data_IF_835303715583
#
_entry.id   IF_835303715583
#
_cell.length_a   1.000
_cell.length_b   1.000
_cell.length_c   1.000
_cell.angle_alpha   90.00
_cell.angle_beta   90.00
_cell.angle_gamma   90.00
#
_symmetry.space_group_name_H-M   'P 1'
#
loop_
_entity.id
_entity.type
_entity.pdbx_description
1 polymer ?
#
# COMPACT_ATOMS: atom_id res chain seq x y z
N UNK A 1 -30.73 19.72 -0.56
CA UNK A 1 -30.01 18.92 -0.99
C UNK A 1 -29.79 18.01 -2.07
N UNK A 2 -30.72 17.52 -2.29
CA UNK A 2 -30.82 16.17 -2.90
C UNK A 2 -30.71 16.76 -4.12
N UNK A 3 -31.29 17.33 -5.23
CA UNK A 3 -31.03 17.96 -6.37
C UNK A 3 -29.51 18.08 -6.89
N UNK A 4 -28.76 18.09 -5.96
CA UNK A 4 -27.10 18.45 -6.67
C UNK A 4 -26.59 17.14 -6.66
N UNK A 5 -26.99 16.33 -5.77
CA UNK A 5 -26.77 15.15 -5.69
C UNK A 5 -27.07 13.92 -6.57
N UNK A 6 -28.36 14.42 -6.48
CA UNK A 6 -28.98 13.17 -7.73
C UNK A 6 -28.63 13.66 -8.62
N UNK A 7 -28.36 14.85 -9.23
CA UNK A 7 -27.27 14.99 -10.50
C UNK A 7 -26.23 14.76 -10.62
N UNK A 8 -25.39 14.54 -9.72
CA UNK A 8 -24.30 14.36 -9.59
C UNK A 8 -24.30 12.39 -9.83
N UNK A 9 -25.08 11.96 -8.93
CA UNK A 9 -25.38 10.46 -9.44
C UNK A 9 -26.11 10.28 -10.48
N UNK A 10 -26.41 10.99 -11.34
CA UNK A 10 -27.00 9.96 -13.08
C UNK A 10 -25.80 10.60 -13.84
N UNK A 11 -24.64 11.89 -13.28
CA UNK A 11 -23.51 11.82 -13.99
C UNK A 11 -22.71 10.84 -14.13
N UNK A 12 -22.46 10.34 -12.66
CA UNK A 12 -21.59 8.95 -12.43
C UNK A 12 -22.57 7.86 -13.24
N UNK A 13 -23.23 7.66 -13.26
CA UNK A 13 -24.32 6.20 -14.28
C UNK A 13 -23.70 6.88 -15.63
N UNK A 14 -23.62 8.02 -16.12
CA UNK A 14 -23.22 8.09 -17.14
C UNK A 14 -21.78 8.27 -17.48
N UNK A 15 -21.00 7.70 -16.86
CA UNK A 15 -19.50 7.78 -17.27
C UNK A 15 -18.70 8.97 -17.11
N UNK A 16 -19.73 9.80 -16.79
CA UNK A 16 -18.95 11.98 -16.62
C UNK A 16 -18.56 12.24 -15.52
N UNK A 17 -17.38 11.18 -15.23
CA UNK A 17 -16.97 11.41 -13.93
C UNK A 17 -16.31 12.59 -13.52
N UNK A 18 -15.85 13.40 -13.84
CA UNK A 18 -15.39 15.11 -13.96
C UNK A 18 -16.53 15.74 -13.58
N UNK A 19 -17.32 15.61 -14.60
CA UNK A 19 -18.56 16.68 -14.11
C UNK A 19 -19.54 16.23 -12.17
N UNK A 20 -19.06 14.72 -12.22
CA UNK A 20 -20.08 14.40 -11.21
C UNK A 20 -19.39 14.71 -10.42
N UNK A 21 -17.79 14.62 -10.48
CA UNK A 21 -16.99 15.91 -9.27
C UNK A 21 -17.50 17.37 -8.33
N UNK A 22 -17.55 17.76 -9.65
CA UNK A 22 -17.78 19.50 -9.71
C UNK A 22 -19.01 19.79 -9.09
N UNK A 23 -20.20 18.40 -8.87
CA UNK A 23 -21.27 18.69 -8.55
C UNK A 23 -21.47 17.89 -6.99
N UNK A 24 -20.26 16.97 -6.87
CA UNK A 24 -20.22 16.77 -5.68
C UNK A 24 -19.07 17.98 -4.82
N UNK A 25 -18.63 18.44 -5.17
CA UNK A 25 -17.56 19.52 -4.36
C UNK A 25 -18.85 20.74 -3.97
N UNK A 26 -19.83 21.40 -4.90
CA UNK A 26 -20.80 21.92 -4.52
C UNK A 26 -21.35 21.87 -3.58
N UNK A 27 -22.26 20.11 -3.55
CA UNK A 27 -22.76 19.52 -2.95
C UNK A 27 -22.31 19.69 -1.69
N UNK A 28 -20.86 19.29 -1.39
CA UNK A 28 -19.90 19.43 0.09
C UNK A 28 -19.85 20.64 0.33
N UNK A 29 -19.77 21.43 -0.28
CA UNK A 29 -19.42 23.30 0.55
C UNK A 29 -20.81 23.65 0.79
N UNK A 30 -21.91 23.50 0.25
CA UNK A 30 -23.31 23.31 0.72
C UNK A 30 -23.71 21.85 2.55
N UNK A 31 -23.02 21.07 2.64
CA UNK A 31 -23.08 20.20 3.51
C UNK A 31 -23.13 20.70 4.50
N UNK A 32 -24.25 20.79 5.59
CA UNK A 32 -23.40 20.71 7.07
C UNK A 32 -24.06 19.81 7.97
N UNK A 33 -24.44 18.57 7.70
CA UNK A 33 -24.50 17.28 8.13
C UNK A 33 -23.08 16.40 8.09
N UNK A 34 -22.61 16.08 9.04
CA UNK A 34 -21.32 15.09 9.05
C UNK A 34 -21.50 13.66 8.05
N UNK A 35 -23.05 12.95 8.45
CA UNK A 35 -23.33 11.72 7.77
C UNK A 35 -23.27 12.39 6.29
N UNK A 36 -24.04 13.64 5.34
CA UNK A 36 -24.02 13.85 4.52
C UNK A 36 -22.27 13.94 3.87
N UNK A 37 -21.19 14.68 4.52
CA UNK A 37 -20.33 14.99 4.45
C UNK A 37 -19.21 13.53 4.03
N UNK A 38 -19.35 12.81 4.84
CA UNK A 38 -19.11 11.14 4.91
C UNK A 38 -19.55 10.80 3.57
N UNK A 39 -20.64 10.64 2.97
CA UNK A 39 -21.57 10.37 1.64
C UNK A 39 -20.95 11.67 0.67
N UNK A 40 -20.50 12.41 0.82
CA UNK A 40 -19.81 13.00 -0.42
C UNK A 40 -18.50 12.65 -0.63
N UNK A 41 -17.77 12.88 0.06
CA UNK A 41 -16.61 12.12 0.46
C UNK A 41 -16.25 10.98 -0.20
N UNK A 42 -17.08 10.13 0.25
CA UNK A 42 -16.78 8.30 -0.03
C UNK A 42 -17.58 8.51 -1.88
N UNK A 43 -18.28 9.53 -2.30
CA UNK A 43 -18.70 9.31 -3.81
C UNK A 43 -17.75 9.76 -4.50
N UNK A 44 -17.20 10.97 -3.72
CA UNK A 44 -16.07 11.74 -5.09
C UNK A 44 -14.79 10.62 -4.91
N UNK A 45 -14.76 9.82 -4.05
CA UNK A 45 -13.12 8.86 -4.07
C UNK A 45 -13.61 7.80 -5.11
N UNK A 46 -14.85 7.60 -5.33
CA UNK A 46 -15.64 6.55 -6.26
C UNK A 46 -15.05 7.08 -7.60
N UNK A 47 -15.60 8.40 -7.90
CA UNK A 47 -15.17 8.71 -9.18
C UNK A 47 -13.87 9.05 -9.56
N UNK A 48 -12.68 9.81 -8.38
CA UNK A 48 -11.56 9.57 -8.77
C UNK A 48 -10.61 8.40 -9.11
N UNK A 49 -11.64 7.07 -8.27
CA UNK A 49 -11.14 5.68 -8.82
C UNK A 49 -11.63 5.68 -10.21
N UNK A 50 -12.83 5.68 -10.87
CA UNK A 50 -12.91 5.48 -12.00
C UNK A 50 -12.14 6.59 -12.71
N UNK A 51 -11.70 7.41 -12.82
CA UNK A 51 -10.37 8.38 -13.50
C UNK A 51 -9.10 8.00 -12.74
N UNK A 52 -8.73 6.52 -12.29
CA UNK A 52 -7.28 6.34 -11.93
C UNK A 52 -6.81 7.50 -11.48
N UNK A 53 -7.16 8.42 -10.74
CA UNK A 53 -6.54 9.25 -9.53
C UNK A 53 -6.64 8.37 -7.97
N UNK A 54 -5.66 7.44 -8.00
CA UNK A 54 -5.85 7.14 -6.78
C UNK A 54 -5.54 7.79 -5.82
N UNK A 55 -4.39 8.48 -6.03
CA UNK A 55 -3.93 9.72 -4.96
C UNK A 55 -4.91 10.47 -4.50
N UNK A 56 -5.81 10.73 -4.97
CA UNK A 56 -7.14 11.87 -4.52
C UNK A 56 -8.14 11.15 -4.12
N UNK A 57 -8.38 9.84 -4.46
CA UNK A 57 -9.09 8.65 -3.95
C UNK A 57 -8.77 8.65 -2.67
N UNK A 58 -7.39 8.61 -2.26
CA UNK A 58 -7.09 7.91 -0.94
C UNK A 58 -7.14 9.53 -0.03
N UNK A 59 -6.87 10.60 -0.51
CA UNK A 59 -7.59 11.80 0.23
C UNK A 59 -8.50 12.09 0.63
N UNK A 60 -9.21 11.36 -0.13
CA UNK A 60 -10.93 11.26 -0.07
C UNK A 60 -11.96 10.61 0.97
N UNK A 61 -10.81 9.53 0.74
CA UNK A 61 -11.07 8.12 1.97
C UNK A 61 -10.92 8.44 3.78
N UNK A 62 -9.28 9.37 3.12
CA UNK A 62 -8.86 10.36 4.58
C UNK A 62 -9.89 11.21 5.32
N UNK A 63 -10.40 12.17 4.47
CA UNK A 63 -11.23 13.14 4.79
C UNK A 63 -12.88 12.03 5.74
N UNK A 64 -13.04 11.17 5.15
CA UNK A 64 -14.20 10.39 5.42
C UNK A 64 -13.51 9.55 6.97
N UNK A 65 -12.63 9.65 6.89
CA UNK A 65 -11.41 9.01 8.30
C UNK A 65 -11.52 9.59 9.72
N UNK A 66 -11.61 11.25 8.82
CA UNK A 66 -11.08 12.09 9.63
C UNK A 66 -12.44 12.88 10.55
N UNK A 67 -13.90 12.15 10.01
CA UNK A 67 -15.25 12.31 10.42
C UNK A 67 -15.40 11.45 10.71
N UNK A 68 -15.25 9.74 10.66
CA UNK A 68 -15.53 8.57 11.50
C UNK A 68 -14.25 8.19 10.83
N UNK A 69 -13.47 7.86 12.35
CA UNK A 69 -12.10 7.05 12.54
C UNK A 69 -12.47 5.22 12.27
N UNK A 70 -13.69 4.78 12.12
CA UNK A 70 -14.07 3.27 12.52
C UNK A 70 -14.65 3.02 10.89
N UNK A 71 -14.72 3.73 10.10
CA UNK A 71 -15.53 3.65 8.62
C UNK A 71 -14.97 2.73 7.82
N UNK A 72 -15.72 1.47 8.50
CA UNK A 72 -15.05 0.13 7.46
C UNK A 72 -14.96 0.25 5.85
N UNK A 73 -15.77 0.89 5.69
CA UNK A 73 -15.68 1.02 4.17
C UNK A 73 -14.54 1.84 3.41
N UNK A 74 -14.27 2.87 4.61
CA UNK A 74 -13.70 3.78 3.94
C UNK A 74 -11.88 3.67 4.25
N UNK A 75 -11.58 2.42 5.09
CA UNK A 75 -10.28 1.54 5.10
C UNK A 75 -10.37 0.88 4.59
N UNK A 76 -11.38 -0.19 4.19
CA UNK A 76 -11.08 -0.77 3.27
C UNK A 76 -11.08 -0.19 1.71
N UNK A 77 -11.56 0.82 1.33
CA UNK A 77 -11.45 1.09 -0.10
C UNK A 77 -9.70 2.37 0.04
N UNK A 78 -9.50 2.88 0.80
CA UNK A 78 -8.17 3.29 1.13
C UNK A 78 -7.27 2.27 0.72
N UNK A 79 -7.45 1.35 1.94
CA UNK A 79 -6.40 0.11 1.62
C UNK A 79 -6.11 -0.38 -0.02
N UNK A 80 -6.98 -0.54 -0.61
CA UNK A 80 -7.09 -0.97 -1.86
C UNK A 80 -6.53 -0.17 -2.82
N UNK A 81 -6.93 1.74 -2.69
CA UNK A 81 -6.23 2.13 -3.34
C UNK A 81 -4.69 2.47 -3.44
N UNK A 82 -4.42 2.09 -2.05
CA UNK A 82 -3.03 1.96 -1.90
C UNK A 82 -2.21 0.92 -2.42
N UNK A 83 -2.91 -0.59 -2.25
CA UNK A 83 -2.45 -1.57 -3.20
C UNK A 83 -2.09 -0.89 -4.26
N UNK A 84 -2.98 -0.69 -5.31
CA UNK A 84 -2.70 0.19 -6.90
C UNK A 84 -1.91 0.50 -6.90
N UNK A 85 -1.00 2.10 -5.48
CA UNK A 85 -0.42 2.77 -5.88
C UNK A 85 1.09 1.93 -5.15
N UNK A 86 0.93 0.44 -5.10
CA UNK A 86 2.35 0.29 -4.31
C UNK A 86 2.42 0.46 -3.29
N UNK A 87 1.71 0.86 -2.44
CA UNK A 87 2.16 1.48 -1.03
C UNK A 87 1.76 0.61 0.04
N UNK A 88 2.16 -0.50 0.30
CA UNK A 88 1.91 -1.60 0.85
C UNK A 88 1.62 -1.44 2.09
N UNK A 89 2.36 -0.62 2.60
CA UNK A 89 2.67 -0.45 4.11
C UNK A 89 1.77 0.24 4.77
N UNK A 90 1.16 1.71 3.75
CA UNK A 90 -0.02 2.35 4.83
C UNK A 90 -1.11 1.52 4.46
N UNK A 91 -1.36 0.69 3.34
CA UNK A 91 -2.40 -0.55 3.27
C UNK A 91 -2.29 -1.15 4.17
N UNK A 92 -1.22 -1.90 4.53
CA UNK A 92 -1.48 -3.05 5.70
C UNK A 92 -1.56 -2.52 7.05
N UNK A 93 -1.11 -0.93 7.45
CA UNK A 93 -1.90 -0.04 8.55
C UNK A 93 -3.28 0.11 8.28
N UNK A 94 -4.26 0.44 7.68
CA UNK A 94 -5.36 0.45 7.14
C UNK A 94 -6.53 -1.03 7.48
N UNK A 95 -5.58 -2.00 7.03
CA UNK A 95 -6.23 -3.51 7.19
C UNK A 95 -5.85 -3.57 8.54
N UNK A 96 -4.87 -3.45 9.53
CA UNK A 96 -5.30 -3.66 10.83
C UNK A 96 -6.19 -3.22 11.17
N UNK A 97 -6.11 -1.99 11.47
CA UNK A 97 -7.37 -1.16 11.69
C UNK A 97 -9.09 -1.96 11.72
N UNK A 98 -9.14 -2.43 10.16
CA UNK A 98 -9.99 -3.50 9.97
C UNK A 98 -10.11 -4.66 10.82
N UNK A 99 -9.02 -4.91 11.27
CA UNK A 99 -9.01 -6.51 11.74
C UNK A 99 -8.92 -6.07 13.41
N UNK A 100 -8.71 -5.00 13.83
CA UNK A 100 -9.44 -4.44 15.48
C UNK A 100 -10.74 -4.30 15.43
N UNK A 101 -11.57 -3.81 13.97
CA UNK A 101 -13.02 -3.68 14.78
C UNK A 101 -13.72 -5.32 14.48
N UNK A 102 -13.24 -5.94 13.58
CA UNK A 102 -13.33 -7.12 13.07
C UNK A 102 -12.34 -8.37 12.65
N UNK A 103 -12.08 -8.74 14.32
CA UNK A 103 -11.06 -9.72 13.98
C UNK A 103 -11.63 -11.14 13.61
N UNK A 104 -12.62 -11.54 13.50
CA UNK A 104 -13.06 -12.93 12.68
C UNK A 104 -13.02 -12.88 11.07
N UNK A 105 -12.76 -11.57 10.61
CA UNK A 105 -13.32 -11.40 8.88
C UNK A 105 -12.08 -12.54 8.36
N UNK A 106 -12.56 -13.52 7.88
CA UNK A 106 -11.58 -14.09 6.88
C UNK A 106 -11.03 -12.84 5.74
N UNK A 107 -11.82 -12.04 5.04
CA UNK A 107 -12.00 -11.04 4.16
C UNK A 107 -10.54 -10.56 4.62
N UNK A 108 -10.72 -9.68 5.53
CA UNK A 108 -9.64 -8.93 6.74
C UNK A 108 -8.15 -9.39 6.42
N UNK A 109 -8.00 -10.72 7.09
CA UNK A 109 -6.65 -11.98 7.32
C UNK A 109 -6.25 -12.19 5.89
N UNK A 110 -7.13 -11.92 4.93
CA UNK A 110 -6.20 -12.79 4.26
C UNK A 110 -5.73 -11.28 3.03
N UNK A 111 -6.11 -10.56 3.02
CA UNK A 111 -5.65 -9.33 2.46
C UNK A 111 -4.49 -8.71 3.58
N UNK A 112 -4.90 -9.12 4.56
CA UNK A 112 -3.62 -8.89 5.10
C UNK A 112 -2.42 -9.85 5.31
N UNK A 113 -3.09 -10.87 4.67
CA UNK A 113 -1.54 -11.96 4.59
C UNK A 113 -1.12 -11.78 3.41
N UNK A 114 -1.96 -11.09 2.12
CA UNK A 114 -1.23 -10.71 0.75
C UNK A 114 -0.43 -10.03 0.62
N UNK A 115 -0.84 -8.73 1.85
CA UNK A 115 0.31 -7.79 1.47
C UNK A 115 1.32 -7.74 2.20
N UNK A 116 1.68 -8.86 3.17
CA UNK A 116 3.03 -8.71 3.99
C UNK A 116 3.78 -9.68 3.70
N UNK A 117 2.95 -10.20 2.52
CA UNK A 117 3.96 -11.12 1.01
C UNK A 117 4.27 -10.50 0.36
N UNK A 118 3.82 -9.15 -0.18
CA UNK A 118 4.27 -8.50 -1.43
C UNK A 118 5.25 -7.19 -0.04
N UNK A 119 5.03 -6.96 1.06
CA UNK A 119 6.01 -6.42 2.19
C UNK A 119 7.58 -6.80 2.21
N UNK A 120 7.43 -7.98 2.05
CA UNK A 120 8.74 -8.96 2.06
C UNK A 120 9.34 -9.29 0.63
N UNK A 121 8.27 -8.99 -0.41
CA UNK A 121 9.10 -9.15 -1.48
C UNK A 121 9.64 -7.76 -2.34
N UNK A 122 9.78 -6.67 -1.50
CA UNK A 122 9.94 -5.42 -1.49
C UNK A 122 11.51 -5.44 -1.82
N UNK A 123 12.13 -5.55 -3.43
CA UNK A 123 13.65 -5.05 -3.56
C UNK A 123 14.53 -4.85 -2.64
N UNK A 124 14.94 -5.32 -1.66
CA UNK A 124 16.16 -4.71 -0.77
C UNK A 124 16.57 -3.43 -1.58
N UNK A 125 16.48 -1.96 -1.01
CA UNK A 125 16.69 -0.98 -2.05
C UNK A 125 18.64 -1.59 -2.08
N UNK A 126 18.84 -1.45 -3.32
CA UNK A 126 20.15 -1.26 -3.22
C UNK A 126 20.27 -0.40 -3.21
N UNK A 127 21.66 -0.51 -2.56
CA UNK A 127 21.98 0.68 -1.90
C UNK A 127 22.55 2.01 -2.84
N UNK A 128 21.52 2.68 -2.79
CA UNK A 128 22.37 3.97 -3.70
C UNK A 128 23.43 4.69 -2.68
N UNK A 129 24.61 4.51 -2.91
CA UNK A 129 25.54 4.87 -2.76
C UNK A 129 25.23 6.14 -3.37
N UNK A 130 24.04 7.38 -3.02
CA UNK A 130 24.40 8.61 -3.63
C UNK A 130 25.41 9.34 -2.80
N UNK A 131 26.35 9.27 -3.30
CA UNK A 131 27.48 10.64 -2.15
C UNK A 131 26.92 11.52 -3.37
N UNK A 132 26.08 12.48 -2.35
CA UNK A 132 26.04 13.91 -2.67
C UNK A 132 27.14 14.31 -1.97
N UNK A 133 28.35 14.69 -1.92
CA UNK A 133 28.85 15.55 -1.61
C UNK A 133 28.21 16.74 -1.80
N UNK A 134 28.24 17.37 -0.62
CA UNK A 134 27.88 18.67 -0.14
C UNK A 134 27.79 18.93 1.14
N UNK A 135 28.37 18.87 2.31
CA UNK A 135 28.03 19.56 3.53
C UNK A 135 29.53 20.01 4.22
N UNK A 136 30.72 20.53 4.28
CA UNK A 136 31.83 20.83 5.17
C UNK A 136 30.82 21.40 6.21
N UNK A 137 32.15 20.82 7.23
CA UNK A 137 32.07 21.17 8.47
C UNK A 137 30.95 21.30 9.72
N UNK A 138 31.07 20.69 10.55
CA UNK A 138 31.35 21.38 12.05
C UNK A 138 31.84 20.26 12.46
N UNK A 139 33.17 19.63 12.56
CA UNK A 139 34.20 19.17 14.10
C UNK A 139 34.16 19.36 15.33
N UNK A 140 33.46 18.46 16.21
CA UNK A 140 33.26 18.46 17.82
C UNK A 140 34.30 17.16 17.86
N UNK A 141 35.59 17.55 18.34
CA UNK A 141 36.47 16.41 18.93
C UNK A 141 35.64 15.92 20.37
N UNK A 142 35.40 14.68 20.83
CA UNK A 142 36.76 14.25 21.77
C UNK A 142 36.21 12.87 22.25
N UNK A 143 36.58 11.91 22.90
CA UNK A 143 37.88 11.87 23.08
C UNK A 143 38.41 9.77 23.27
N UNK A 144 39.32 9.55 22.05
CA UNK A 144 39.90 8.03 22.52
C UNK A 144 41.10 8.09 23.68
N UNK A 145 40.53 6.92 24.38
CA UNK A 145 41.89 6.36 25.37
C UNK A 145 41.14 4.89 25.94
N UNK A 146 42.37 4.32 26.12
CA UNK A 146 42.65 3.12 25.71
C UNK A 146 42.26 1.43 26.42
N UNK A 147 42.25 0.59 25.90
CA UNK A 147 42.15 -0.48 26.35
C UNK A 147 43.28 -1.18 27.24
N UNK A 148 42.75 -1.81 28.33
CA UNK A 148 43.55 -2.11 29.19
C UNK A 148 44.72 -3.06 29.14
N UNK A 149 45.73 -2.99 29.48
CA UNK A 149 47.10 -4.08 29.07
C UNK A 149 47.18 -5.08 30.09
N UNK A 150 47.33 -5.97 29.71
CA UNK A 150 47.77 -7.35 30.17
C UNK A 150 48.63 -8.25 29.26
N UNK A 151 50.14 -7.97 29.65
CA UNK A 151 51.31 -8.62 29.42
C UNK A 151 50.94 -10.49 29.41
N UNK A 152 51.60 -11.03 28.54
CA UNK A 152 51.79 -12.16 28.19
C UNK A 152 51.65 -13.51 26.92
N UNK A 153 52.67 -13.22 26.18
CA UNK A 153 52.94 -14.79 25.19
C UNK A 153 51.60 -15.54 24.93
N UNK A 154 50.99 -15.23 24.02
CA UNK A 154 50.28 -16.57 22.85
C UNK A 154 50.08 -15.41 21.58
N UNK A 155 50.87 -16.24 20.33
CA UNK A 155 51.00 -15.99 18.90
C UNK A 155 49.22 -16.15 18.78
N UNK A 156 48.97 -14.72 18.50
CA UNK A 156 47.74 -15.22 17.85
C UNK A 156 47.54 -15.29 16.35
N UNK A 157 47.51 -16.62 15.82
CA UNK A 157 47.08 -16.81 14.67
C UNK A 157 46.48 -16.20 13.85
N UNK A 158 46.25 -15.74 12.81
CA UNK A 158 45.47 -15.18 11.83
C UNK A 158 44.39 -15.96 11.81
N UNK A 159 43.21 -15.61 11.09
CA UNK A 159 41.94 -16.07 10.79
C UNK A 159 42.32 -17.68 10.25
N UNK A 160 41.44 -18.82 10.61
CA UNK A 160 41.46 -19.95 10.53
C UNK A 160 40.30 -20.79 9.97
N UNK A 161 40.42 -20.91 9.05
CA UNK A 161 39.38 -20.97 7.98
C UNK A 161 38.12 -22.34 8.84
N UNK A 162 37.01 -22.37 8.89
CA UNK A 162 36.12 -23.20 9.58
C UNK A 162 36.17 -24.92 8.84
N UNK A 163 36.32 -25.55 9.47
CA UNK A 163 36.56 -26.96 8.86
C UNK A 163 34.87 -27.74 7.97
N UNK A 164 35.18 -27.79 7.10
CA UNK A 164 33.70 -28.04 5.74
C UNK A 164 33.53 -29.31 6.79
N UNK A 165 32.09 -29.32 6.73
CA UNK A 165 30.72 -30.56 7.57
C UNK A 165 31.05 -31.74 6.97
N UNK A 166 31.93 -32.78 7.28
CA UNK A 166 31.95 -34.20 6.61
C UNK A 166 30.50 -34.74 6.66
N UNK A 167 30.07 -34.18 4.76
CA UNK A 167 28.58 -34.82 5.08
C UNK A 167 27.97 -33.98 4.12
N UNK A 168 28.95 -33.65 3.12
CA UNK A 168 27.60 -32.73 2.10
C UNK A 168 26.93 -33.77 1.12
N UNK A 169 26.24 -33.95 1.50
CA UNK A 169 25.09 -34.64 0.19
C UNK A 169 25.95 -34.28 -1.32
N UNK A 170 25.89 -35.33 -2.12
CA UNK A 170 26.84 -35.34 -3.76
C UNK A 170 25.16 -34.76 -4.16
N UNK A 171 25.16 -33.57 -4.11
CA UNK A 171 24.29 -33.36 -4.78
C UNK A 171 24.94 -33.03 -5.89
N UNK A 172 24.87 -33.09 -7.08
CA UNK A 172 25.51 -33.41 -8.43
C UNK A 172 24.90 -32.16 -9.11
N UNK A 173 26.07 -30.51 -8.62
CA UNK A 173 25.36 -29.73 -9.12
C UNK A 173 25.89 -29.67 -10.85
N UNK A 174 26.02 -30.48 -11.28
CA UNK A 174 26.39 -30.20 -12.85
C UNK A 174 24.44 -30.78 -13.62
N UNK A 175 24.35 -30.97 -13.05
CA UNK A 175 22.61 -31.13 -13.52
C UNK A 175 21.60 -29.71 -13.74
N UNK A 176 22.52 -28.46 -13.26
CA UNK A 176 22.12 -27.03 -13.49
C UNK A 176 22.65 -26.56 -14.68
N UNK A 177 23.54 -26.62 -15.24
CA UNK A 177 24.38 -26.28 -15.96
C UNK A 177 23.52 -26.51 -17.70
N UNK A 178 22.97 -27.21 -17.61
CA UNK A 178 21.91 -27.84 -19.25
C UNK A 178 20.61 -27.67 -18.99
N UNK A 179 20.10 -26.28 -17.85
CA UNK A 179 19.21 -25.21 -17.99
C UNK A 179 19.06 -23.81 -18.66
N UNK A 180 19.89 -23.93 -19.93
CA UNK A 180 20.63 -22.30 -20.17
C UNK A 180 19.65 -22.70 -22.01
N UNK A 181 18.58 -22.54 -22.06
CA UNK A 181 17.26 -23.22 -23.08
C UNK A 181 16.25 -23.02 -22.81
N UNK A 182 15.71 -21.40 -22.71
CA UNK A 182 14.53 -21.33 -23.38
C UNK A 182 13.83 -20.34 -21.81
N UNK A 183 14.72 -19.76 -21.18
CA UNK A 183 13.88 -18.40 -20.52
C UNK A 183 13.49 -17.53 -21.66
N UNK A 184 12.27 -18.14 -22.99
CA UNK A 184 11.65 -17.59 -23.37
C UNK A 184 11.30 -15.61 -22.89
N UNK A 185 11.95 -15.07 -23.21
CA UNK A 185 11.68 -13.78 -22.73
C UNK A 185 10.44 -12.85 -23.22
N UNK A 186 9.29 -13.68 -22.20
CA UNK A 186 8.01 -13.55 -22.42
C UNK A 186 7.77 -12.26 -21.62
N UNK A 187 7.24 -10.91 -22.35
CA UNK A 187 6.40 -10.52 -21.46
C UNK A 187 5.84 -10.18 -20.58
N UNK A 188 5.96 -11.02 -19.47
CA UNK A 188 4.64 -11.68 -18.58
C UNK A 188 4.82 -10.43 -17.46
N UNK A 189 5.35 -9.09 -17.78
CA UNK A 189 5.45 -8.17 -16.71
C UNK A 189 3.88 -7.09 -16.32
N UNK A 190 2.59 -7.34 -17.08
CA UNK A 190 1.75 -6.87 -17.34
C UNK A 190 0.40 -7.13 -16.74
N UNK A 191 0.59 -8.48 -16.33
CA UNK A 191 -1.00 -8.97 -16.06
C UNK A 191 -1.41 -8.78 -13.98
N UNK A 192 -0.73 -8.87 -13.46
CA UNK A 192 -0.97 -8.55 -11.87
C UNK A 192 -1.20 -7.05 -11.88
N UNK A 193 -0.43 -5.93 -12.38
CA UNK A 193 -0.80 -4.69 -12.39
C UNK A 193 -2.37 -4.72 -12.52
N UNK A 194 -3.18 -5.43 -13.65
CA UNK A 194 -4.81 -5.44 -13.98
C UNK A 194 -5.51 -6.15 -13.26
N UNK A 195 -5.12 -6.84 -12.22
CA UNK A 195 -6.09 -7.59 -11.04
C UNK A 195 -6.42 -6.64 -10.23
N UNK A 196 -5.24 -6.27 -9.44
CA UNK A 196 -5.65 -4.74 -8.34
C UNK A 196 -6.09 -3.66 -8.49
N UNK A 197 -6.26 -3.51 -9.64
CA UNK A 197 -6.83 -2.26 -10.01
C UNK A 197 -8.25 -2.52 -10.74
N UNK A 198 -8.69 -4.15 -10.92
CA UNK A 198 -9.85 -4.45 -11.64
C UNK A 198 -10.53 -4.63 -9.44
N UNK A 199 -10.40 -5.21 -8.80
CA UNK A 199 -10.12 -5.22 -7.52
C UNK A 199 -10.98 -3.95 -7.01
N UNK A 200 -9.99 -2.95 -6.65
CA UNK A 200 -10.09 -1.01 -6.50
C UNK A 200 -11.46 -1.00 -7.47
N UNK A 201 -11.84 -1.27 -8.81
CA UNK A 201 -12.66 -0.35 -9.47
C UNK A 201 -14.11 -1.42 -9.27
N UNK A 202 -14.08 -2.40 -9.26
CA UNK A 202 -15.26 -2.53 -8.80
C UNK A 202 -15.70 -2.49 -6.81
N UNK A 203 -15.13 -2.23 -6.44
CA UNK A 203 -14.98 -1.63 -4.45
C UNK A 203 -15.92 -0.43 -5.08
N UNK A 204 -15.26 0.31 -5.42
CA UNK A 204 -15.94 1.67 -5.87
C UNK A 204 -17.04 1.93 -6.50
N UNK A 205 -17.67 0.69 -6.77
CA UNK A 205 -19.40 0.19 -7.41
C UNK A 205 -19.96 0.31 -6.24
N UNK A 206 -19.51 -1.02 -5.33
CA UNK A 206 -19.92 -1.14 -4.40
C UNK A 206 -20.42 -0.21 -3.53
N UNK A 207 -19.25 0.64 -3.01
CA UNK A 207 -19.63 2.15 -2.37
C UNK A 207 -20.26 3.09 -2.65
N UNK A 208 -20.30 2.94 -4.11
CA UNK A 208 -21.38 4.11 -4.98
C UNK A 208 -22.81 3.42 -4.73
N UNK A 209 -22.94 2.12 -4.89
CA UNK A 209 -24.56 1.45 -4.56
C UNK A 209 -24.69 1.41 -3.43
N UNK A 210 -24.47 1.52 -2.28
CA UNK A 210 -24.38 1.25 -0.79
C UNK A 210 -25.04 2.47 -0.07
N UNK A 211 -24.52 3.45 -0.68
CA UNK A 211 -24.86 4.90 -0.24
C UNK A 211 -26.49 5.58 -1.36
N UNK A 212 -26.16 4.75 -2.22
CA UNK A 212 -27.51 5.05 -3.11
C UNK A 212 -28.57 4.29 -2.45
N UNK A 213 -28.54 2.94 -2.23
CA UNK A 213 -29.54 2.14 -1.54
C UNK A 213 -29.70 2.94 -0.07
N UNK A 214 -29.61 3.92 0.82
CA UNK A 214 -29.96 4.27 1.87
C UNK A 214 -31.16 5.25 1.49
N UNK A 215 -30.74 5.77 0.36
CA UNK A 215 -32.30 6.20 0.27
C UNK A 215 -33.62 5.48 -0.53
N UNK A 216 -33.53 4.35 -0.30
CA UNK A 216 -34.61 3.72 -0.49
C UNK A 216 -35.24 2.57 0.74
N UNK A 217 -34.67 3.24 1.72
CA UNK A 217 -35.16 1.80 3.11
C UNK A 217 -35.40 2.86 4.25
N UNK A 218 -36.80 3.13 4.41
CA UNK A 218 -36.95 3.30 5.70
C UNK A 218 -36.74 3.77 7.21
#
# INVERSE_FOLDING_TARGET
MGSRTERAHQKYREGSYEEALQLYSDALAAAKLLQHKVALHSNRAACHLKLRNFRKAAEECSAVLELDPKHTGALMLRAQTLVAMKDYHSALFDVNRLLEINPSSDVYRNLQARLRTQVSLAPIPEGEDEMTEDAKAETSESPTSPLPTADSDAAVKGWEAIPKPKGHSRLDYSQWDSIVGGISDSDDEDEDDDEDLRMVLEAAEVIASFFQASKLGL
#
